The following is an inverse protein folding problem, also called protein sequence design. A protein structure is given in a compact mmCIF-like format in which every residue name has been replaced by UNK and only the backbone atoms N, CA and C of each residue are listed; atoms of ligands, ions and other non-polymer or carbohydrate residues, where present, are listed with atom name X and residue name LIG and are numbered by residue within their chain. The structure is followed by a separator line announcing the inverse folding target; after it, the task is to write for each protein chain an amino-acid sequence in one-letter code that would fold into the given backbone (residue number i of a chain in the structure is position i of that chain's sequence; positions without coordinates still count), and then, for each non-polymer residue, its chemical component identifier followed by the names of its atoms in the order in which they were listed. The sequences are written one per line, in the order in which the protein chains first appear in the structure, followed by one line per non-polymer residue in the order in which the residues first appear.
data_IF_252867482521
#
_entry.id   IF_252867482521
#
_cell.length_a   1.000
_cell.length_b   1.000
_cell.length_c   1.000
_cell.angle_alpha   90.00
_cell.angle_beta   90.00
_cell.angle_gamma   90.00
#
_symmetry.space_group_name_H-M   'P 1'
#
loop_
_entity.id
_entity.type
_entity.pdbx_description
1 polymer ?
#
# COMPACT_ATOMS: atom_id res chain seq x y z
N UNK A 1 -68.31 23.71 -10.07
CA UNK A 1 -67.68 23.34 -9.37
C UNK A 1 -66.14 23.36 -10.11
N UNK A 2 -65.15 24.19 -9.65
CA UNK A 2 -63.76 23.96 -10.91
C UNK A 2 -63.04 23.51 -10.30
N UNK A 3 -62.11 22.68 -11.17
CA UNK A 3 -60.95 21.96 -11.26
C UNK A 3 -59.86 23.32 -10.94
N UNK A 4 -59.01 22.83 -9.93
CA UNK A 4 -57.44 23.94 -10.34
C UNK A 4 -56.68 22.47 -9.69
N UNK A 5 -56.17 22.59 -10.61
CA UNK A 5 -54.63 22.13 -10.11
C UNK A 5 -53.60 22.13 -8.94
N UNK A 6 -53.41 21.16 -8.03
CA UNK A 6 -52.36 21.63 -7.09
C UNK A 6 -51.27 21.84 -7.82
N UNK A 7 -50.43 23.16 -7.54
CA UNK A 7 -49.11 23.54 -8.20
C UNK A 7 -48.25 22.49 -7.61
N UNK A 8 -46.58 22.26 -8.62
CA UNK A 8 -45.83 21.68 -8.38
C UNK A 8 -45.03 22.38 -7.22
N UNK A 9 -45.03 20.98 -6.57
CA UNK A 9 -44.09 21.14 -5.24
C UNK A 9 -42.81 21.38 -5.91
N UNK A 10 -42.11 22.70 -5.40
CA UNK A 10 -40.40 23.13 -5.96
C UNK A 10 -39.64 22.64 -4.57
N UNK A 11 -38.60 22.30 -5.34
CA UNK A 11 -37.11 21.62 -4.97
C UNK A 11 -36.46 22.94 -3.95
N UNK A 12 -37.23 22.76 -2.94
CA UNK A 12 -36.75 23.23 -1.92
C UNK A 12 -35.06 23.07 -1.65
N UNK A 13 -34.00 24.00 -1.83
CA UNK A 13 -32.89 23.58 -1.56
C UNK A 13 -31.72 23.24 -0.65
N UNK A 14 -31.49 22.10 -2.35
CA UNK A 14 -30.11 20.96 -2.17
C UNK A 14 -29.39 22.32 -2.24
N UNK A 15 -28.94 23.02 -0.95
CA UNK A 15 -27.66 23.64 -0.97
C UNK A 15 -26.85 22.75 -1.32
N UNK A 16 -26.12 22.67 -2.42
CA UNK A 16 -24.58 21.63 -3.04
C UNK A 16 -23.76 22.29 -2.25
N UNK A 17 -22.90 21.46 -1.58
CA UNK A 17 -21.83 21.95 -0.28
C UNK A 17 -20.61 22.98 -1.88
N UNK A 18 -20.23 24.16 -1.47
CA UNK A 18 -19.29 24.39 -2.54
C UNK A 18 -18.22 23.51 -2.69
N UNK A 19 -17.95 23.45 -3.88
CA UNK A 19 -16.84 22.51 -4.27
C UNK A 19 -15.26 22.90 -3.69
N UNK A 20 -15.32 21.76 -2.72
CA UNK A 20 -14.00 21.10 -2.60
C UNK A 20 -13.00 21.40 -3.87
N UNK A 21 -12.00 21.72 -3.40
CA UNK A 21 -10.87 22.11 -4.50
C UNK A 21 -10.63 20.63 -4.86
N UNK A 22 -10.33 19.81 -6.09
CA UNK A 22 -10.21 19.00 -6.09
C UNK A 22 -8.93 18.04 -5.83
N UNK A 23 -8.16 18.68 -5.21
CA UNK A 23 -6.69 18.63 -4.49
C UNK A 23 -7.47 18.49 -2.80
N UNK A 24 -7.96 18.85 -2.30
CA UNK A 24 -8.52 18.80 -0.64
C UNK A 24 -9.13 17.44 -0.63
N UNK A 25 -9.96 17.13 -1.87
CA UNK A 25 -10.55 16.22 -1.95
C UNK A 25 -9.65 14.68 -2.45
N UNK A 26 -8.96 14.64 -3.00
CA UNK A 26 -7.69 13.81 -3.13
C UNK A 26 -6.63 14.07 -2.36
N UNK A 27 -6.26 14.99 -1.53
CA UNK A 27 -5.58 14.41 -0.28
C UNK A 27 -6.14 13.91 0.39
N UNK A 28 -7.64 14.17 0.89
CA UNK A 28 -8.21 13.39 2.20
C UNK A 28 -8.17 11.77 1.36
N UNK A 29 -8.36 11.46 -0.06
CA UNK A 29 -8.57 10.20 -0.17
C UNK A 29 -7.52 9.28 0.08
N UNK A 30 -6.00 9.91 -0.68
CA UNK A 30 -4.69 9.51 -0.17
C UNK A 30 -4.65 9.30 1.40
N UNK A 31 -4.92 10.52 2.35
CA UNK A 31 -4.81 10.46 3.71
C UNK A 31 -5.53 9.55 4.06
N UNK A 32 -6.74 8.72 4.00
CA UNK A 32 -7.86 7.86 4.27
C UNK A 32 -6.98 6.31 4.11
N UNK A 33 -6.00 6.31 2.78
CA UNK A 33 -5.86 5.26 2.03
C UNK A 33 -4.89 4.90 3.11
N UNK A 34 -4.28 3.23 3.25
CA UNK A 34 -2.96 2.34 3.93
C UNK A 34 -1.83 3.15 3.25
N UNK A 35 -1.78 3.73 1.92
CA UNK A 35 -0.64 4.47 1.90
C UNK A 35 -0.37 5.95 2.60
N UNK A 36 -0.98 6.10 3.12
CA UNK A 36 -0.87 7.61 3.87
C UNK A 36 0.21 6.90 5.19
N UNK A 37 0.16 5.65 6.01
CA UNK A 37 0.44 5.05 6.97
C UNK A 37 2.12 4.83 6.50
N UNK A 38 2.11 4.50 5.55
CA UNK A 38 3.40 4.10 4.78
C UNK A 38 3.81 5.52 4.15
N UNK A 39 4.13 6.60 4.63
CA UNK A 39 4.32 7.67 4.44
C UNK A 39 5.71 8.01 4.44
N UNK A 40 5.52 8.32 6.25
CA UNK A 40 7.18 8.16 6.58
C UNK A 40 7.83 7.52 6.42
N UNK A 41 7.70 5.92 6.02
CA UNK A 41 8.54 4.95 6.05
C UNK A 41 9.17 5.23 4.76
N UNK A 42 8.15 5.68 3.57
CA UNK A 42 8.84 6.12 2.03
C UNK A 42 9.80 7.37 2.01
N UNK A 43 9.12 8.25 3.10
CA UNK A 43 9.86 9.92 3.16
C UNK A 43 11.52 9.25 3.74
N UNK A 44 11.44 8.37 4.85
CA UNK A 44 12.92 8.38 5.22
C UNK A 44 13.54 7.26 4.57
N UNK A 45 13.04 6.28 3.55
CA UNK A 45 13.77 5.57 2.55
C UNK A 45 14.52 6.58 1.45
N UNK A 46 13.65 7.59 1.10
CA UNK A 46 14.33 8.52 0.11
C UNK A 46 15.37 9.20 0.39
N UNK A 47 14.88 9.49 1.95
CA UNK A 47 16.08 11.08 2.29
C UNK A 47 17.31 10.23 2.91
N UNK A 48 16.98 9.01 3.27
CA UNK A 48 18.16 8.20 4.25
C UNK A 48 19.20 8.24 2.83
N UNK A 49 20.33 8.47 3.48
CA UNK A 49 21.73 8.54 2.66
C UNK A 49 23.09 8.75 3.16
N UNK A 50 24.23 8.35 3.14
CA UNK A 50 25.50 8.81 3.92
C UNK A 50 25.46 10.39 4.28
N UNK A 51 25.49 10.81 5.89
CA UNK A 51 25.26 12.05 5.92
C UNK A 51 24.11 12.10 6.52
N UNK A 52 22.86 12.05 5.93
CA UNK A 52 21.43 12.08 6.02
C UNK A 52 20.68 11.56 7.26
N UNK A 53 21.11 10.70 8.02
CA UNK A 53 20.17 9.74 8.76
C UNK A 53 19.28 11.05 9.99
N UNK A 54 19.72 11.93 10.33
CA UNK A 54 19.63 13.24 11.20
C UNK A 54 18.37 13.21 10.73
N UNK A 55 18.79 13.96 9.04
CA UNK A 55 17.63 14.72 8.30
C UNK A 55 16.86 13.97 7.69
N UNK A 56 16.74 13.03 7.67
CA UNK A 56 15.75 11.75 7.39
C UNK A 56 14.52 11.69 8.29
N UNK A 57 15.56 10.89 9.61
CA UNK A 57 14.36 10.50 10.76
C UNK A 57 13.65 11.52 11.03
N UNK A 58 14.50 13.06 10.68
CA UNK A 58 13.45 14.10 11.50
C UNK A 58 12.49 14.26 10.76
N UNK A 59 12.61 14.35 9.55
CA UNK A 59 11.38 14.78 8.46
C UNK A 59 10.51 13.48 8.76
N UNK A 60 10.66 12.06 8.62
CA UNK A 60 10.06 11.07 9.03
C UNK A 60 9.04 11.19 10.27
N UNK A 61 10.18 11.80 11.46
CA UNK A 61 9.15 11.86 12.81
C UNK A 61 8.44 13.31 12.82
N UNK A 62 8.58 14.57 11.95
CA UNK A 62 7.58 15.71 11.41
C UNK A 62 6.82 14.89 10.63
N UNK A 63 6.60 14.14 9.61
CA UNK A 63 5.32 13.68 9.03
C UNK A 63 4.73 12.99 9.64
N UNK A 64 4.89 11.69 10.86
CA UNK A 64 4.26 10.68 11.90
C UNK A 64 3.44 12.04 12.74
N UNK A 65 4.28 12.86 13.23
CA UNK A 65 3.19 13.66 14.25
C UNK A 65 2.35 14.51 13.34
N UNK A 66 2.36 14.94 11.84
CA UNK A 66 1.37 15.44 11.57
C UNK A 66 0.61 14.51 11.10
N UNK A 67 0.44 13.40 10.92
CA UNK A 67 -0.15 12.40 10.74
C UNK A 67 -1.37 12.22 11.91
N UNK A 68 -0.69 11.84 13.28
CA UNK A 68 -1.56 11.35 14.15
C UNK A 68 -2.09 12.28 15.00
N UNK A 69 -1.45 13.94 15.26
CA UNK A 69 -2.32 14.88 15.62
C UNK A 69 -3.08 15.55 14.18
N UNK A 70 -3.02 14.94 13.18
CA UNK A 70 -3.50 15.52 12.27
C UNK A 70 -5.37 14.62 11.40
N UNK A 71 -4.93 13.33 11.62
CA UNK A 71 -6.48 12.38 12.18
C UNK A 71 -7.29 12.71 12.33
N UNK A 72 -7.31 12.89 14.05
CA UNK A 72 -8.41 13.30 14.98
C UNK A 72 -9.22 14.53 14.39
N UNK A 73 -8.34 15.23 14.17
CA UNK A 73 -9.04 16.55 13.99
C UNK A 73 -9.76 16.68 12.41
N UNK A 74 -9.47 15.63 11.62
CA UNK A 74 -10.59 15.00 10.47
C UNK A 74 -11.49 14.04 10.63
N UNK A 75 -11.77 14.23 12.09
CA UNK A 75 -12.60 12.91 12.26
C UNK A 75 -12.30 11.31 11.81
N UNK A 76 -10.95 11.12 11.77
CA UNK A 76 -10.38 9.64 11.99
C UNK A 76 -9.66 9.57 13.43
N UNK A 77 -9.63 8.12 13.46
CA UNK A 77 -9.51 7.40 14.49
C UNK A 77 -8.21 7.58 14.65
N UNK A 78 -6.79 7.41 15.79
CA UNK A 78 -5.84 6.96 15.53
C UNK A 78 -5.57 5.86 15.14
N UNK A 79 -4.46 5.26 14.46
CA UNK A 79 -4.44 4.19 14.03
C UNK A 79 -3.06 3.80 14.33
N UNK A 80 -3.05 2.67 15.05
CA UNK A 80 -1.83 1.45 15.34
C UNK A 80 -0.44 1.73 14.45
N UNK A 81 -0.51 1.63 13.49
CA UNK A 81 0.72 2.11 12.66
C UNK A 81 1.21 4.16 12.84
N UNK A 82 0.26 4.51 12.82
CA UNK A 82 0.85 5.90 13.32
C UNK A 82 1.36 6.03 14.64
N UNK A 83 0.80 5.88 15.45
CA UNK A 83 1.47 5.75 16.88
C UNK A 83 2.61 4.79 16.65
N UNK A 84 3.13 3.71 15.75
CA UNK A 84 4.34 2.92 15.95
C UNK A 84 5.28 3.82 15.07
N UNK A 85 4.84 4.43 14.28
CA UNK A 85 5.54 5.42 13.64
C UNK A 85 6.01 6.94 13.95
N UNK A 86 5.16 7.04 15.04
CA UNK A 86 5.95 8.58 15.78
C UNK A 86 7.03 7.87 16.58
N UNK A 87 6.67 6.68 17.57
CA UNK A 87 7.26 5.56 18.69
C UNK A 87 8.70 5.63 17.77
N UNK A 88 8.69 5.11 16.55
CA UNK A 88 9.83 4.51 16.10
C UNK A 88 10.84 5.40 15.52
N UNK A 89 9.94 6.65 14.99
CA UNK A 89 10.84 7.49 14.48
C UNK A 89 11.20 8.53 15.05
N UNK A 90 10.52 9.04 16.63
CA UNK A 90 10.92 9.78 17.47
C UNK A 90 12.23 8.85 18.37
N UNK A 91 11.93 7.71 18.28
CA UNK A 91 12.93 7.06 19.22
C UNK A 91 14.65 6.97 18.08
N UNK A 92 14.09 7.21 16.90
CA UNK A 92 15.17 7.38 15.91
C UNK A 92 15.91 8.68 15.57
N UNK A 93 14.97 9.66 16.04
CA UNK A 93 15.57 10.89 16.00
C UNK A 93 15.95 11.44 17.41
N UNK A 94 15.50 11.13 18.42
CA UNK A 94 16.41 11.33 19.73
C UNK A 94 17.46 10.47 19.85
N UNK A 95 17.86 9.55 19.54
CA UNK A 95 19.05 8.64 18.97
C UNK A 95 20.42 9.15 18.13
N UNK A 96 19.70 10.06 17.04
CA UNK A 96 20.45 10.75 15.87
C UNK A 96 20.89 11.97 17.01
N UNK A 97 20.13 12.98 17.98
CA UNK A 97 20.28 14.00 18.23
C UNK A 97 21.41 13.78 19.22
N UNK A 98 21.75 12.70 20.19
CA UNK A 98 22.30 12.72 21.24
C UNK A 98 23.13 11.14 21.56
N UNK A 99 23.48 10.28 20.17
CA UNK A 99 23.91 9.69 20.58
C UNK A 99 25.45 9.84 19.94
N UNK A 100 26.76 9.00 20.02
CA UNK A 100 27.60 9.42 19.30
C UNK A 100 28.24 8.96 18.03
N UNK A 101 28.83 9.77 17.30
CA UNK A 101 29.33 9.25 15.92
C UNK A 101 29.85 7.87 15.85
N UNK A 102 30.47 7.06 16.53
CA UNK A 102 30.18 5.55 16.26
C UNK A 102 28.42 5.05 15.89
N UNK A 103 27.50 5.29 17.13
CA UNK A 103 26.10 4.79 16.77
C UNK A 103 25.77 5.25 15.74
N UNK A 104 26.10 6.83 15.26
CA UNK A 104 25.52 6.90 14.06
C UNK A 104 25.82 6.20 12.97
N UNK A 105 27.22 6.15 12.84
CA UNK A 105 27.67 5.14 11.82
C UNK A 105 27.52 3.77 12.00
N UNK A 106 26.66 3.22 12.42
CA UNK A 106 26.61 1.63 12.81
C UNK A 106 25.00 1.63 12.89
N UNK A 107 24.07 3.15 12.43
CA UNK A 107 22.77 3.20 12.43
C UNK A 107 22.62 3.32 10.75
N UNK A 108 23.90 4.36 10.47
CA UNK A 108 23.89 4.78 8.78
C UNK A 108 23.93 2.87 7.79
N UNK A 109 24.95 1.88 8.82
CA UNK A 109 24.92 1.09 8.33
C UNK A 109 23.72 0.13 8.19
N UNK A 110 23.15 -0.40 9.45
CA UNK A 110 22.11 -1.44 9.70
C UNK A 110 20.60 -0.41 10.17
N UNK A 111 20.03 0.68 10.00
CA UNK A 111 19.17 1.66 9.99
C UNK A 111 18.10 0.85 8.71
N UNK A 112 18.75 0.68 7.80
CA UNK A 112 17.88 0.14 6.75
C UNK A 112 17.15 -1.35 6.86
N UNK A 113 18.23 -2.31 7.62
CA UNK A 113 17.62 -3.39 8.06
C UNK A 113 16.79 -3.37 9.12
N UNK A 114 17.05 -2.59 10.39
CA UNK A 114 16.47 -2.37 11.59
C UNK A 114 15.15 -2.03 11.18
N UNK A 115 14.96 -1.08 10.23
CA UNK A 115 13.76 -0.70 9.61
C UNK A 115 12.50 -1.95 8.90
N UNK A 116 13.31 -2.27 8.29
CA UNK A 116 12.60 -3.67 7.51
C UNK A 116 12.30 -4.99 8.54
N UNK A 117 13.27 -5.23 9.95
CA UNK A 117 12.46 -6.17 11.23
C UNK A 117 11.63 -5.51 12.03
N UNK A 118 11.78 -3.82 12.07
CA UNK A 118 10.58 -3.05 12.94
C UNK A 118 9.69 -3.16 11.99
N UNK A 119 9.41 -3.03 10.77
CA UNK A 119 7.85 -3.37 9.57
C UNK A 119 7.30 -4.88 10.18
N UNK A 120 8.24 -5.89 9.47
CA UNK A 120 7.56 -7.27 10.02
C UNK A 120 7.44 -7.07 10.94
N UNK A 121 8.08 -6.77 12.72
CA UNK A 121 7.42 -7.22 13.69
C UNK A 121 6.24 -6.18 14.20
N UNK A 122 6.20 -5.20 13.23
CA UNK A 122 5.09 -4.58 13.77
C UNK A 122 4.11 -5.25 13.24
N UNK A 123 3.94 -5.42 11.97
CA UNK A 123 2.65 -6.36 11.26
C UNK A 123 2.35 -8.06 11.77
N UNK A 124 3.32 -8.48 12.21
CA UNK A 124 3.18 -9.82 13.14
C UNK A 124 2.49 -9.11 14.46
N UNK A 125 3.19 -8.26 15.31
CA UNK A 125 2.83 -7.58 16.54
C UNK A 125 1.21 -7.86 16.35
N UNK A 126 0.96 -6.80 15.28
CA UNK A 126 -0.51 -6.58 15.24
C UNK A 126 -1.29 -7.67 14.85
N UNK A 127 -0.92 -8.63 13.75
CA UNK A 127 -1.44 -9.90 14.30
C UNK A 127 -1.95 -11.00 15.69
N UNK A 128 -0.84 -10.93 16.78
CA UNK A 128 -0.65 -11.41 17.43
C UNK A 128 -1.49 -10.80 18.57
N UNK A 129 -1.82 -9.44 18.63
CA UNK A 129 -2.94 -8.93 19.52
C UNK A 129 -3.92 -9.10 18.73
N UNK A 130 -4.56 -9.58 18.04
CA UNK A 130 -5.69 -9.90 17.31
C UNK A 130 -6.62 -8.38 16.53
N UNK A 131 -5.54 -7.59 16.30
CA UNK A 131 -5.71 -6.63 15.59
C UNK A 131 -4.76 -6.36 14.45
N UNK A 132 -5.18 -6.81 13.16
CA UNK A 132 -4.23 -6.87 12.18
C UNK A 132 -4.65 -5.39 11.89
N UNK A 133 -2.86 -4.45 11.55
CA UNK A 133 -3.05 -2.93 11.54
C UNK A 133 -3.72 -2.92 10.36
N UNK A 134 -4.48 -3.42 9.47
CA UNK A 134 -5.25 -3.17 8.16
C UNK A 134 -6.54 -3.05 8.62
N UNK A 135 -7.41 -3.40 9.54
CA UNK A 135 -8.52 -3.53 9.90
C UNK A 135 -9.01 -2.23 10.29
N UNK A 136 -8.04 -1.13 10.89
CA UNK A 136 -8.32 0.14 10.99
C UNK A 136 -8.13 1.08 9.81
N UNK A 137 -7.51 0.92 9.24
CA UNK A 137 -7.96 1.74 7.86
C UNK A 137 -8.91 0.76 7.14
N UNK A 138 -9.25 -0.24 7.03
CA UNK A 138 -10.60 -0.70 6.41
C UNK A 138 -12.07 -0.49 7.04
N UNK A 139 -12.15 -0.35 7.86
CA UNK A 139 -12.85 0.49 8.60
C UNK A 139 -13.60 1.94 8.55
N UNK A 140 -12.67 2.52 7.91
CA UNK A 140 -13.00 4.32 7.43
C UNK A 140 -13.62 3.92 6.26
N UNK A 141 -13.23 2.81 5.36
CA UNK A 141 -13.80 2.91 4.17
C UNK A 141 -15.19 2.10 3.65
N UNK A 142 -15.23 1.11 5.17
CA UNK A 142 -16.23 -0.10 5.07
C UNK A 142 -17.46 0.52 5.71
N UNK A 143 -18.62 0.09 5.68
CA UNK A 143 -19.96 0.56 6.28
C UNK A 143 -19.70 -0.29 7.89
N UNK A 144 -20.28 0.39 8.53
CA UNK A 144 -20.07 -0.11 10.52
C UNK A 144 -20.74 -1.64 10.37
N UNK A 145 -22.01 -1.83 9.52
CA UNK A 145 -22.60 -3.20 9.75
C UNK A 145 -21.82 -4.71 9.40
N UNK A 146 -20.71 -4.39 8.57
CA UNK A 146 -19.80 -5.25 8.39
C UNK A 146 -18.06 -4.92 8.97
N UNK A 147 -18.50 -5.03 9.81
CA UNK A 147 -17.30 -4.30 10.85
C UNK A 147 -16.34 -5.71 11.36
N UNK A 148 -17.67 -6.49 12.21
CA UNK A 148 -17.53 -7.35 12.68
C UNK A 148 -17.88 -8.75 12.13
N UNK A 149 -17.97 -8.45 10.30
CA UNK A 149 -18.43 -9.80 10.17
C UNK A 149 -17.26 -10.78 9.85
N UNK A 150 -17.28 -12.29 9.72
CA UNK A 150 -15.87 -12.92 9.75
C UNK A 150 -15.41 -12.62 8.34
N UNK A 151 -16.08 -12.35 7.53
CA UNK A 151 -15.28 -12.19 6.04
C UNK A 151 -14.50 -10.80 6.31
N UNK A 152 -15.05 -9.88 6.33
CA UNK A 152 -14.33 -8.86 6.52
C UNK A 152 -13.13 -8.81 7.77
N UNK A 153 -13.08 -9.40 8.83
CA UNK A 153 -12.21 -9.74 9.48
C UNK A 153 -10.90 -10.71 8.91
N UNK A 154 -11.38 -12.22 8.35
CA UNK A 154 -10.66 -12.68 7.43
C UNK A 154 -9.98 -11.99 6.16
N UNK A 155 -10.13 -11.29 5.79
CA UNK A 155 -9.86 -10.50 4.66
C UNK A 155 -8.79 -9.52 5.21
N UNK A 156 -8.92 -8.49 6.09
CA UNK A 156 -7.84 -8.22 6.91
C UNK A 156 -6.41 -8.76 7.59
N UNK A 157 -7.33 -9.39 8.09
CA UNK A 157 -5.93 -11.27 8.23
C UNK A 157 -4.99 -11.31 7.26
N UNK A 158 -5.94 -11.51 5.87
CA UNK A 158 -4.84 -11.77 5.01
C UNK A 158 -4.36 -10.72 4.20
N UNK A 159 -5.07 -9.58 4.01
CA UNK A 159 -3.66 -8.82 3.63
C UNK A 159 -2.91 -7.91 4.52
N UNK A 160 -3.02 -8.51 5.84
CA UNK A 160 -1.80 -8.31 7.06
C UNK A 160 -0.69 -9.02 6.56
N UNK A 161 -1.46 -10.71 6.28
CA UNK A 161 -0.37 -11.48 6.04
C UNK A 161 0.63 -11.02 5.15
N UNK A 162 0.17 -10.57 3.80
CA UNK A 162 0.84 -10.17 2.49
C UNK A 162 1.71 -9.08 2.91
N UNK A 163 1.17 -7.89 3.82
CA UNK A 163 2.36 -6.75 4.17
C UNK A 163 3.65 -7.99 5.13
N UNK A 164 3.26 -8.64 5.88
CA UNK A 164 4.27 -9.58 6.34
C UNK A 164 5.06 -10.00 5.57
N UNK A 165 4.84 -10.59 4.48
CA UNK A 165 5.55 -11.04 3.38
C UNK A 165 6.17 -10.15 2.86
N UNK A 166 5.49 -9.13 2.46
CA UNK A 166 6.32 -8.43 1.76
C UNK A 166 7.40 -7.53 2.54
N UNK A 167 7.52 -6.86 3.83
CA UNK A 167 8.34 -6.75 4.61
C UNK A 167 9.49 -7.93 5.21
N UNK A 168 8.90 -8.72 5.11
CA UNK A 168 9.80 -9.90 5.03
C UNK A 168 10.65 -10.39 4.37
N UNK A 169 10.10 -9.95 2.99
CA UNK A 169 11.04 -10.02 1.92
C UNK A 169 11.95 -8.98 1.48
N UNK A 170 11.64 -8.22 1.90
CA UNK A 170 12.56 -6.51 2.16
C UNK A 170 13.57 -7.00 2.85
N UNK A 171 13.14 -7.63 4.23
CA UNK A 171 14.22 -7.81 5.48
C UNK A 171 15.09 -8.92 4.86
N UNK A 172 14.81 -9.73 4.54
CA UNK A 172 15.20 -10.69 3.84
C UNK A 172 16.80 -10.36 2.85
N UNK A 173 15.99 -9.62 2.03
CA UNK A 173 17.01 -9.14 0.77
C UNK A 173 18.05 -7.68 1.67
N UNK A 174 17.37 -6.88 2.62
CA UNK A 174 18.30 -5.94 2.79
C UNK A 174 19.66 -6.46 3.83
N UNK A 175 19.11 -7.81 4.45
CA UNK A 175 20.26 -8.65 5.31
C UNK A 175 21.07 -9.45 4.21
N UNK A 176 20.69 -9.89 3.48
CA UNK A 176 21.76 -10.49 2.31
C UNK A 176 22.59 -9.62 1.56
N UNK A 177 22.08 -8.49 1.31
CA UNK A 177 22.70 -7.25 0.51
C UNK A 177 23.62 -6.87 1.63
N UNK A 178 23.50 -6.65 2.66
CA UNK A 178 24.51 -6.54 3.86
C UNK A 178 25.66 -7.51 4.75
N UNK A 179 24.73 -8.68 4.70
CA UNK A 179 25.84 -9.42 5.20
C UNK A 179 26.87 -10.67 4.33
N UNK A 180 26.11 -11.12 2.87
CA UNK A 180 26.80 -11.58 1.40
C UNK A 180 27.05 -10.65 1.08
N UNK A 181 26.97 -8.96 0.49
CA UNK A 181 27.33 -8.60 -0.66
C UNK A 181 28.26 -7.65 0.18
N UNK A 182 28.04 -7.06 1.40
CA UNK A 182 28.78 -6.38 2.02
C UNK A 182 28.39 -5.13 1.34
N UNK A 183 27.37 -5.03 0.96
CA UNK A 183 26.85 -3.66 -0.15
C UNK A 183 25.28 -3.04 0.63
N UNK A 184 25.21 -2.41 1.19
CA UNK A 184 23.61 -2.10 1.64
C UNK A 184 23.01 -1.49 1.05
N UNK A 185 23.60 -0.60 0.02
CA UNK A 185 23.04 0.16 -1.15
C UNK A 185 22.76 -0.77 -2.55
N UNK A 186 23.03 -1.89 -2.78
CA UNK A 186 22.85 -2.92 -3.97
C UNK A 186 21.68 -2.23 -4.70
N UNK A 187 21.60 -1.93 -5.70
CA UNK A 187 20.64 -1.77 -6.64
C UNK A 187 19.22 -2.79 -6.61
N UNK A 188 19.69 -4.33 -6.06
CA UNK A 188 19.12 -5.46 -6.52
C UNK A 188 18.47 -5.52 -4.97
N UNK A 189 19.25 -5.61 -3.92
CA UNK A 189 18.86 -6.39 -2.51
C UNK A 189 18.57 -4.79 -1.65
N UNK A 190 18.86 -3.60 -1.64
CA UNK A 190 18.73 -2.89 -1.47
C UNK A 190 17.92 -1.95 -1.57
N UNK A 191 17.27 -1.96 -2.75
CA UNK A 191 16.05 -1.28 -3.46
C UNK A 191 15.22 -2.26 -4.49
N UNK A 192 15.33 -2.68 -5.30
CA UNK A 192 14.03 -3.54 -6.68
C UNK A 192 13.54 -4.59 -5.61
N UNK A 193 14.90 -5.46 -5.24
CA UNK A 193 13.65 -6.81 -4.34
C UNK A 193 12.36 -5.90 -3.30
N UNK A 194 12.92 -5.10 -2.26
CA UNK A 194 12.18 -4.71 -1.55
C UNK A 194 11.21 -3.92 -1.80
N UNK A 195 11.28 -2.42 -3.09
CA UNK A 195 10.38 -2.34 -3.23
C UNK A 195 9.35 -2.88 -3.92
N UNK A 196 9.45 -3.83 -4.63
CA UNK A 196 9.11 -5.23 -5.11
C UNK A 196 7.89 -6.07 -4.34
N UNK A 197 8.75 -6.52 -3.51
CA UNK A 197 7.71 -6.47 -2.38
C UNK A 197 6.67 -5.69 -1.45
N UNK A 198 7.24 -4.25 -1.39
CA UNK A 198 6.34 -3.13 -0.74
C UNK A 198 5.00 -3.31 -2.00
N UNK A 199 5.47 -3.16 -3.03
CA UNK A 199 4.50 -3.16 -4.40
C UNK A 199 3.10 -4.24 -4.60
N UNK A 200 3.74 -5.27 -3.90
CA UNK A 200 3.50 -6.75 -4.23
C UNK A 200 2.01 -6.63 -3.16
N UNK A 201 2.03 -6.10 -1.90
CA UNK A 201 1.49 -5.89 -0.64
C UNK A 201 0.09 -5.30 -0.81
N UNK A 202 0.65 -3.95 -1.93
CA UNK A 202 0.03 -2.43 -1.91
C UNK A 202 -0.84 -3.52 -3.02
N UNK A 203 -0.86 -4.22 -4.13
CA UNK A 203 -1.64 -4.46 -5.06
C UNK A 203 -2.58 -5.68 -4.53
N UNK A 204 -1.91 -6.48 -3.43
CA UNK A 204 -2.59 -7.24 -3.10
C UNK A 204 -3.95 -6.58 -2.03
N UNK A 205 -3.49 -5.53 -1.17
CA UNK A 205 -4.66 -4.57 -0.57
C UNK A 205 -6.05 -4.52 -1.01
N UNK A 206 -5.47 -3.68 -2.55
CA UNK A 206 -6.64 -3.34 -3.14
C UNK A 206 -7.48 -4.70 -4.14
N UNK A 207 -6.61 -5.45 -4.34
CA UNK A 207 -7.00 -6.95 -5.25
C UNK A 207 -8.28 -7.35 -4.23
N UNK A 208 -7.18 -7.78 -3.26
CA UNK A 208 -7.80 -8.59 -2.67
C UNK A 208 -9.52 -8.85 -2.02
N UNK A 209 -9.74 -7.91 -1.18
CA UNK A 209 -11.15 -7.34 -1.11
C UNK A 209 -12.15 -8.18 -2.30
N UNK A 210 -12.09 -7.43 -3.02
CA UNK A 210 -12.85 -7.84 -3.96
C UNK A 210 -13.12 -9.16 -4.31
N UNK A 211 -12.11 -9.60 -4.62
CA UNK A 211 -11.76 -11.16 -4.93
C UNK A 211 -12.28 -12.12 -4.30
N UNK A 212 -12.13 -11.72 -2.93
CA UNK A 212 -12.46 -12.53 -1.68
C UNK A 212 -14.26 -12.44 -1.25
N UNK A 213 -14.68 -11.05 -1.65
CA UNK A 213 -16.00 -10.79 -1.74
C UNK A 213 -16.83 -11.49 -2.84
N UNK A 214 -16.47 -10.83 -3.58
CA UNK A 214 -16.95 -11.87 -5.15
C UNK A 214 -17.36 -13.24 -4.73
N UNK A 215 -15.93 -13.89 -4.42
CA UNK A 215 -15.92 -15.43 -4.60
C UNK A 215 -16.81 -16.07 -2.90
N UNK A 216 -16.95 -15.35 -1.92
CA UNK A 216 -17.96 -15.89 -0.88
C UNK A 216 -19.43 -15.78 -1.14
N UNK A 217 -19.73 -14.49 -2.23
CA UNK A 217 -21.00 -14.24 -2.74
C UNK A 217 -21.51 -15.38 -3.58
N UNK A 218 -20.19 -15.99 -4.58
CA UNK A 218 -20.83 -17.14 -5.48
C UNK A 218 -21.00 -18.89 -4.82
N UNK A 219 -20.15 -18.84 -3.55
CA UNK A 219 -20.08 -19.85 -2.38
C UNK A 219 -21.55 -20.07 -1.72
N UNK A 220 -21.83 -18.86 -1.40
CA UNK A 220 -22.93 -18.85 -0.57
C UNK A 220 -24.48 -18.41 -1.18
N UNK A 221 -24.08 -18.19 -2.51
CA UNK A 221 -25.09 -18.00 -3.54
C UNK A 221 -26.07 -16.26 -3.17
N UNK A 222 -25.36 -15.77 -2.95
CA UNK A 222 -25.33 -14.32 -2.81
C UNK A 222 -25.46 -13.44 -4.03
N UNK A 223 -26.65 -12.79 -4.09
CA UNK A 223 -26.95 -11.76 -5.28
C UNK A 223 -25.55 -10.65 -5.21
N UNK A 224 -24.78 -11.03 -6.19
CA UNK A 224 -24.18 -9.40 -6.16
C UNK A 224 -23.91 -8.92 -7.94
N UNK A 225 -23.47 -7.77 -7.98
CA UNK A 225 -23.38 -7.04 -8.93
C UNK A 225 -21.97 -6.83 -9.47
N UNK A 226 -20.98 -7.85 -8.48
CA UNK A 226 -19.64 -7.71 -8.38
C UNK A 226 -19.33 -9.09 -9.67
N UNK A 227 -18.44 -8.35 -10.30
CA UNK A 227 -17.71 -9.12 -11.73
C UNK A 227 -16.55 -9.93 -11.12
N UNK A 228 -16.63 -11.35 -11.64
CA UNK A 228 -15.67 -12.36 -11.52
C UNK A 228 -13.89 -11.48 -12.10
N UNK A 229 -13.45 -11.04 -11.07
CA UNK A 229 -11.95 -10.72 -11.60
C UNK A 229 -10.73 -11.44 -11.67
N UNK A 230 -10.08 -11.41 -12.51
CA UNK A 230 -8.51 -12.43 -12.90
C UNK A 230 -7.93 -11.71 -12.05
N UNK A 231 -7.17 -13.23 -11.38
CA UNK A 231 -6.04 -12.96 -10.72
C UNK A 231 -4.63 -11.75 -11.51
N UNK A 232 -5.03 -11.89 -12.90
CA UNK A 232 -3.91 -10.76 -13.63
C UNK A 232 -3.90 -9.75 -12.84
N UNK A 233 -4.64 -9.54 -12.49
CA UNK A 233 -5.28 -7.69 -11.83
C UNK A 233 -4.20 -7.60 -10.78
N UNK A 234 -4.41 -8.37 -9.80
CA UNK A 234 -2.37 -8.72 -8.81
C UNK A 234 -1.34 -8.83 -9.41
N UNK A 235 -0.96 -8.83 -10.39
CA UNK A 235 0.14 -8.70 -10.88
C UNK A 235 0.44 -7.41 -12.23
N UNK A 236 -0.78 -6.78 -12.22
CA UNK A 236 -0.66 -5.52 -13.50
C UNK A 236 0.51 -4.49 -12.96
N UNK A 237 0.67 -4.51 -11.99
CA UNK A 237 1.96 -3.84 -11.34
C UNK A 237 3.20 -4.19 -12.26
N UNK A 238 3.49 -5.29 -12.62
CA UNK A 238 4.85 -6.33 -12.77
C UNK A 238 5.79 -5.46 -14.23
N UNK A 239 4.69 -5.50 -15.44
CA UNK A 239 4.97 -4.85 -16.38
C UNK A 239 5.84 -3.20 -16.26
N UNK A 240 4.86 -2.19 -15.51
CA UNK A 240 5.48 -1.02 -15.13
C UNK A 240 6.92 -0.87 -14.40
N UNK A 241 7.08 -1.95 -13.59
CA UNK A 241 7.70 -2.02 -12.28
C UNK A 241 9.24 -2.70 -12.81
N UNK A 242 9.30 -3.62 -14.00
CA UNK A 242 9.85 -4.20 -14.99
C UNK A 242 10.79 -3.05 -16.17
N UNK A 243 9.74 -1.89 -16.36
CA UNK A 243 10.09 -0.83 -17.05
C UNK A 243 10.52 -0.27 -16.32
N UNK A 244 10.20 0.17 -14.79
CA UNK A 244 11.19 1.16 -14.29
C UNK A 244 12.20 0.75 -13.80
N UNK A 245 12.76 -0.64 -12.96
CA UNK A 245 13.65 -1.21 -13.16
C UNK A 245 14.84 -1.14 -14.36
N UNK A 246 14.61 -1.00 -15.37
CA UNK A 246 15.27 -0.53 -16.55
C UNK A 246 15.84 0.40 -16.63
N UNK A 247 14.69 1.80 -16.66
CA UNK A 247 15.21 3.33 -16.59
C UNK A 247 16.12 3.44 -15.43
N UNK A 248 15.57 3.06 -14.24
CA UNK A 248 16.28 3.42 -12.16
C UNK A 248 18.17 2.55 -12.84
N UNK A 249 17.99 1.53 -13.47
CA UNK A 249 19.08 0.92 -13.72
C UNK A 249 20.06 1.61 -14.58
N UNK A 250 19.51 2.45 -15.74
CA UNK A 250 20.34 2.88 -16.59
C UNK A 250 20.64 4.78 -15.44
N UNK A 251 19.62 5.04 -14.95
CA UNK A 251 20.05 6.37 -14.44
C UNK A 251 21.09 6.35 -13.16
N UNK A 252 21.28 4.99 -12.80
CA UNK A 252 22.16 4.63 -11.51
C UNK A 252 23.38 4.26 -11.76
N UNK A 253 23.31 4.20 -13.42
CA UNK A 253 24.59 3.30 -13.62
C UNK A 253 24.52 2.00 -12.76
N UNK A 254 23.72 1.51 -12.49
CA UNK A 254 23.77 -0.08 -11.98
C UNK A 254 23.73 -1.28 -13.14
N UNK A 255 22.84 -0.49 -14.21
CA UNK A 255 22.95 -1.86 -14.80
C UNK A 255 23.62 -1.42 -16.41
N UNK A 256 24.39 -2.13 -17.23
CA UNK A 256 24.78 -1.97 -18.31
C UNK A 256 24.22 -1.74 -19.57
N UNK A 257 24.29 -0.63 -20.12
CA UNK A 257 23.09 -0.35 -21.28
C UNK A 257 22.10 -1.03 -21.84
N UNK A 258 23.00 -2.06 -22.59
CA UNK A 258 21.95 -3.05 -23.42
C UNK A 258 21.00 -3.85 -21.86
N UNK A 259 21.68 -4.43 -20.94
CA UNK A 259 20.75 -4.53 -20.25
C UNK A 259 19.24 -3.55 -19.62
N UNK A 260 19.82 -2.38 -19.37
CA UNK A 260 18.34 -0.94 -19.18
C UNK A 260 17.56 -1.09 -20.33
N UNK A 261 18.13 -1.19 -21.18
CA UNK A 261 17.31 -0.88 -22.84
C UNK A 261 16.80 -1.54 -22.96
N UNK A 262 17.08 -3.26 -23.03
CA UNK A 262 16.48 -4.10 -22.95
C UNK A 262 15.60 -4.38 -22.28
N UNK A 263 15.51 -4.15 -21.13
CA UNK A 263 14.37 -3.93 -20.05
C UNK A 263 13.18 -2.96 -19.99
N UNK A 264 13.55 -1.83 -20.38
CA UNK A 264 12.76 -1.16 -20.84
C UNK A 264 11.70 -1.42 -21.91
N UNK A 265 12.52 -2.13 -23.28
CA UNK A 265 11.68 -2.37 -24.11
C UNK A 265 10.58 -3.75 -23.83
N UNK A 266 11.11 -4.60 -22.92
CA UNK A 266 10.56 -5.69 -22.52
C UNK A 266 9.65 -5.07 -21.62
N UNK A 267 9.94 -4.16 -20.82
CA UNK A 267 8.04 -3.86 -19.59
C UNK A 267 7.73 -3.07 -20.72
N UNK A 268 8.39 -2.29 -21.56
CA UNK A 268 6.86 -1.47 -22.65
C UNK A 268 5.95 -2.40 -24.00
N UNK A 269 6.84 -3.67 -24.04
CA UNK A 269 5.75 -4.48 -24.77
C UNK A 269 4.93 -5.72 -23.88
N UNK A 270 5.23 -6.14 -22.66
CA UNK A 270 4.98 -6.26 -21.57
C UNK A 270 3.62 -5.38 -21.46
N UNK A 271 3.12 -4.73 -21.29
CA UNK A 271 2.37 -3.56 -20.37
C UNK A 271 1.15 -3.95 -21.57
N UNK A 272 1.67 -3.78 -23.04
CA UNK A 272 0.47 -3.96 -24.10
C UNK A 272 -0.29 -5.47 -24.06
N UNK A 273 1.32 -6.60 -24.11
CA UNK A 273 0.60 -8.12 -23.82
C UNK A 273 -0.36 -8.26 -22.57
N UNK A 274 0.29 -7.67 -21.36
CA UNK A 274 -0.88 -7.89 -20.01
C UNK A 274 -1.87 -7.29 -20.25
N UNK A 275 -2.23 -6.17 -20.57
CA UNK A 275 -3.62 -5.83 -21.05
C UNK A 275 -4.28 -6.74 -21.67
N UNK A 276 -4.15 -7.53 -22.74
CA UNK A 276 -4.89 -7.95 -23.34
C UNK A 276 -4.88 -9.29 -23.23
N UNK A 277 -3.66 -9.57 -21.80
CA UNK A 277 -4.23 -11.25 -21.15
C UNK A 277 -5.52 -11.03 -20.58
N UNK A 278 -5.49 -10.04 -19.69
CA UNK A 278 -6.21 -9.74 -18.26
C UNK A 278 -7.59 -9.50 -19.45
N UNK A 279 -7.90 -8.34 -20.15
CA UNK A 279 -9.17 -8.69 -20.75
C UNK A 279 -9.64 -9.90 -21.51
N UNK A 280 -8.57 -10.19 -21.76
CA UNK A 280 -9.22 -12.24 -22.49
C UNK A 280 -9.54 -13.14 -21.39
N UNK A 281 -8.80 -12.97 -20.19
CA UNK A 281 -9.01 -13.74 -19.01
C UNK A 281 -10.68 -13.62 -18.32
N UNK A 282 -10.69 -12.10 -18.09
CA UNK A 282 -12.12 -11.45 -17.66
C UNK A 282 -12.97 -12.20 -18.35
N UNK A 283 -13.24 -12.00 -19.82
CA UNK A 283 -13.72 -11.91 -21.06
C UNK A 283 -14.66 -14.11 -20.93
N UNK A 284 -13.40 -14.85 -20.19
CA UNK A 284 -13.21 -15.73 -20.00
C UNK A 284 -13.83 -15.99 -18.79
N UNK A 285 -13.78 -15.64 -17.92
CA UNK A 285 -14.45 -15.73 -16.61
C UNK A 285 -16.18 -15.65 -16.50
N UNK A 286 -16.34 -13.90 -16.96
CA UNK A 286 -17.70 -13.48 -17.30
C UNK A 286 -18.83 -15.12 -18.34
N UNK A 287 -17.99 -15.45 -19.26
CA UNK A 287 -18.97 -16.65 -20.09
C UNK A 287 -18.61 -17.34 -18.98
N UNK A 288 -18.13 -17.96 -18.12
CA UNK A 288 -17.87 -18.87 -17.22
C UNK A 288 -19.52 -18.65 -16.45
N UNK A 289 -19.03 -17.96 -15.66
CA UNK A 289 -20.28 -17.36 -14.58
C UNK A 289 -21.87 -17.14 -15.56
N UNK A 290 -21.74 -16.94 -16.60
CA UNK A 290 -22.99 -17.06 -16.90
C UNK A 290 -23.25 -18.45 -17.62
N UNK A 291 -23.13 -19.31 -17.04
CA UNK A 291 -23.64 -20.76 -17.29
C UNK A 291 -24.25 -21.51 -16.11
N UNK A 292 -25.33 -21.30 -16.28
CA UNK A 292 -26.43 -22.28 -15.58
C UNK A 292 -25.49 -23.33 -14.99
N UNK A 293 -25.26 -24.10 -13.71
CA UNK A 293 -24.88 -25.20 -13.42
C UNK A 293 -25.54 -26.65 -14.13
N UNK A 294 -25.47 -27.21 -15.09
CA UNK A 294 -26.65 -28.33 -15.52
C UNK A 294 -26.09 -29.41 -14.74
N UNK A 295 -26.68 -29.55 -13.23
CA UNK A 295 -26.76 -30.74 -12.41
C UNK A 295 -28.21 -31.06 -12.15
#
# INVERSE_FOLDING_TARGET
MSNEPDPPVGDSTRTDPPPTSGARHALTLFLNSPFAGMSPWILMALLAGPGRFEEAAASAFALSLLLVIGGPKRGTSVKLLEVFDVTYFGTMAIIALFASDHVIDWLERWGGEMTNIALVSFALGSILVRQPFTLQYARETTEKEFWDSPLFIHINYVITWAWVVGFGVAAISGAFGDLVLDDPNNFWTGWIIQIGGTIFAIAFTEFYPDYATYRAAVREGWATDEKPESIMHLFGWVPIYVLAIGISGLVTDSLGTVAGVVLIVAGVVAINVFKRMTAAMDARLEATAGRPTQS
#
